data_IF_303522044825
#
_entry.id   IF_303522044825
#
_cell.length_a   1.000
_cell.length_b   1.000
_cell.length_c   1.000
_cell.angle_alpha   90.00
_cell.angle_beta   90.00
_cell.angle_gamma   90.00
#
_symmetry.space_group_name_H-M   'P 1'
#
loop_
_entity.id
_entity.type
_entity.pdbx_description
1 polymer ?
#
# COMPACT_ATOMS: atom_id res chain seq x y z
N UNK A 1 14.03 19.57 16.56
CA UNK A 1 12.97 18.37 16.48
C UNK A 1 13.93 17.58 15.60
N UNK A 2 14.00 16.55 16.42
CA UNK A 2 14.62 15.40 16.31
C UNK A 2 13.80 14.56 14.55
N UNK A 3 14.50 14.69 13.49
CA UNK A 3 14.17 13.84 12.31
C UNK A 3 14.26 12.77 12.32
N UNK A 4 13.31 11.58 12.50
CA UNK A 4 13.06 10.33 12.29
C UNK A 4 13.10 9.60 11.13
N UNK A 5 13.50 8.76 10.47
CA UNK A 5 13.70 7.89 9.64
C UNK A 5 12.62 7.30 9.14
N UNK A 6 11.39 7.25 8.26
CA UNK A 6 10.44 6.76 8.02
C UNK A 6 10.48 6.40 6.50
N UNK A 7 10.78 4.59 6.44
CA UNK A 7 10.89 4.27 5.17
C UNK A 7 10.49 3.09 5.30
N UNK A 8 9.45 2.57 4.47
CA UNK A 8 8.74 1.05 4.31
C UNK A 8 8.90 0.48 2.63
N UNK A 9 9.55 -0.72 2.24
CA UNK A 9 10.01 -0.98 1.25
C UNK A 9 9.07 -2.64 1.82
N UNK A 10 7.94 -2.44 0.25
CA UNK A 10 6.72 -3.70 0.22
C UNK A 10 6.96 -3.83 -1.22
N UNK A 11 6.52 -5.53 -0.64
CA UNK A 11 6.79 -6.37 -1.93
C UNK A 11 5.50 -7.43 -1.91
N UNK A 12 4.76 -7.30 -2.97
CA UNK A 12 3.48 -8.69 -2.64
C UNK A 12 2.14 -8.36 -3.71
N UNK A 13 1.36 -8.67 -3.75
CA UNK A 13 0.63 -9.14 -4.88
C UNK A 13 -0.48 -8.02 -4.79
N UNK A 14 -1.03 -7.38 -5.73
CA UNK A 14 -2.73 -6.77 -5.06
C UNK A 14 -3.57 -7.51 -4.82
N UNK A 15 -4.19 -7.08 -3.87
CA UNK A 15 -5.39 -7.70 -3.58
C UNK A 15 -6.86 -8.03 -4.22
N UNK A 16 -7.07 -6.88 -5.19
CA UNK A 16 -7.59 -6.43 -6.28
C UNK A 16 -7.18 -5.13 -7.25
N UNK A 17 -8.30 -4.87 -8.40
CA UNK A 17 -7.63 -3.97 -9.24
C UNK A 17 -7.70 -2.50 -8.42
N UNK A 18 -6.59 -2.08 -8.74
CA UNK A 18 -6.49 -0.46 -8.20
C UNK A 18 -7.67 0.40 -8.54
N UNK A 19 -8.09 1.27 -7.35
CA UNK A 19 -9.19 2.29 -7.78
C UNK A 19 -8.73 3.62 -7.95
N UNK A 20 -8.90 4.59 -8.96
CA UNK A 20 -8.29 5.36 -9.37
C UNK A 20 -9.39 6.71 -9.42
N UNK A 21 -9.28 7.57 -8.57
CA UNK A 21 -10.31 8.79 -8.56
C UNK A 21 -9.71 10.10 -9.01
N UNK A 22 -10.04 10.74 -10.01
CA UNK A 22 -9.89 11.99 -10.16
C UNK A 22 -10.74 13.16 -9.13
N UNK A 23 -10.31 14.71 -9.49
CA UNK A 23 -10.81 15.12 -8.71
C UNK A 23 -11.09 16.47 -9.41
N UNK A 24 -11.79 17.55 -9.31
CA UNK A 24 -12.47 19.24 -9.73
C UNK A 24 -10.65 19.74 -9.64
N UNK A 25 -9.91 19.37 -8.25
CA UNK A 25 -8.76 20.49 -8.30
C UNK A 25 -7.91 19.75 -9.04
N UNK A 26 -7.96 19.37 -10.00
CA UNK A 26 -6.94 18.20 -10.55
C UNK A 26 -6.32 17.15 -9.96
N UNK A 27 -6.12 17.01 -8.54
CA UNK A 27 -5.90 16.05 -8.03
C UNK A 27 -5.87 14.31 -8.35
N UNK A 28 -4.72 13.63 -8.33
CA UNK A 28 -5.80 12.15 -8.42
C UNK A 28 -4.99 11.21 -7.17
N UNK A 29 -6.11 10.03 -7.15
CA UNK A 29 -5.88 9.54 -5.87
C UNK A 29 -5.93 8.10 -6.37
N UNK A 30 -4.86 7.23 -6.25
CA UNK A 30 -5.15 5.63 -6.57
C UNK A 30 -5.07 5.15 -4.83
N UNK A 31 -5.97 4.34 -5.06
CA UNK A 31 -5.98 3.13 -3.85
C UNK A 31 -6.02 1.71 -4.40
N UNK A 32 -4.80 0.77 -3.47
CA UNK A 32 -4.68 -0.28 -3.68
C UNK A 32 -4.96 -1.48 -2.53
N UNK A 33 -4.84 -2.34 -2.20
CA UNK A 33 -4.73 -3.31 -1.42
C UNK A 33 -3.54 -4.29 -1.73
N UNK A 34 -2.69 -4.49 -0.87
CA UNK A 34 -1.35 -5.65 -1.01
C UNK A 34 -1.28 -6.33 -0.12
N UNK A 35 -1.48 -7.40 -0.53
CA UNK A 35 -1.08 -8.99 0.04
C UNK A 35 0.67 -9.09 0.13
N UNK A 36 1.12 -9.21 1.21
CA UNK A 36 2.42 -9.19 1.52
C UNK A 36 2.48 -10.37 2.04
N UNK A 37 3.45 -11.70 1.75
CA UNK A 37 3.90 -12.67 2.48
C UNK A 37 5.19 -12.48 3.67
N UNK A 38 4.78 -12.76 4.56
CA UNK A 38 5.86 -12.80 5.87
C UNK A 38 6.34 -13.97 6.14
N UNK A 39 7.74 -14.60 5.36
CA UNK A 39 8.33 -15.62 5.70
C UNK A 39 8.65 -15.85 7.15
N UNK A 40 7.38 -16.24 7.87
CA UNK A 40 6.94 -16.45 9.35
C UNK A 40 6.72 -17.97 9.79
N UNK A 41 7.56 -18.71 10.49
CA UNK A 41 7.19 -20.28 10.60
C UNK A 41 5.87 -20.90 10.53
N UNK A 42 4.80 -19.67 10.90
CA UNK A 42 3.60 -20.37 11.50
C UNK A 42 2.18 -19.35 10.82
N UNK A 43 2.63 -18.46 9.37
CA UNK A 43 1.58 -17.34 9.11
C UNK A 43 1.49 -18.05 7.42
N UNK A 44 -0.29 -18.99 7.57
CA UNK A 44 -0.71 -19.44 6.30
C UNK A 44 -1.41 -18.13 5.62
N UNK A 45 -1.38 -16.78 6.58
CA UNK A 45 -2.52 -15.66 6.11
C UNK A 45 -1.53 -14.47 5.56
N UNK A 46 -1.82 -14.09 4.04
CA UNK A 46 -0.66 -12.70 3.71
C UNK A 46 -1.36 -11.56 5.17
N UNK A 47 -0.32 -10.58 5.02
CA UNK A 47 -0.43 -9.35 5.65
C UNK A 47 -1.04 -8.45 4.68
N UNK A 48 -2.11 -7.83 5.35
CA UNK A 48 -2.76 -6.38 3.72
C UNK A 48 -2.06 -5.28 4.33
N UNK A 49 -1.82 -4.63 3.47
CA UNK A 49 -1.58 -3.14 3.36
C UNK A 49 -2.63 -2.23 2.42
N UNK A 50 -3.59 -1.45 2.97
CA UNK A 50 -3.78 -0.30 2.48
C UNK A 50 -2.95 0.81 1.88
N UNK A 51 -3.11 0.73 1.03
CA UNK A 51 -1.82 2.03 -0.17
C UNK A 51 -2.72 3.31 -0.97
N UNK A 52 -2.66 4.13 -0.66
CA UNK A 52 -2.85 5.57 -1.01
C UNK A 52 -1.51 6.25 -2.29
N UNK A 53 -1.56 6.49 -3.39
CA UNK A 53 -0.45 6.69 -4.32
C UNK A 53 -1.33 8.02 -4.95
N UNK A 54 -0.57 8.82 -4.17
CA UNK A 54 -1.41 10.81 -4.76
C UNK A 54 -0.44 11.13 -5.92
N UNK A 55 -1.00 11.96 -6.85
CA UNK A 55 -0.14 12.79 -7.81
C UNK A 55 -1.16 14.26 -7.55
#
# INVERSE_FOLDING_TARGET
MLMSLNVVTLVGRAGRDPEVKYFESGSVVCKLTLAVNRPTRNSDTPDWFNLGVTR
#
